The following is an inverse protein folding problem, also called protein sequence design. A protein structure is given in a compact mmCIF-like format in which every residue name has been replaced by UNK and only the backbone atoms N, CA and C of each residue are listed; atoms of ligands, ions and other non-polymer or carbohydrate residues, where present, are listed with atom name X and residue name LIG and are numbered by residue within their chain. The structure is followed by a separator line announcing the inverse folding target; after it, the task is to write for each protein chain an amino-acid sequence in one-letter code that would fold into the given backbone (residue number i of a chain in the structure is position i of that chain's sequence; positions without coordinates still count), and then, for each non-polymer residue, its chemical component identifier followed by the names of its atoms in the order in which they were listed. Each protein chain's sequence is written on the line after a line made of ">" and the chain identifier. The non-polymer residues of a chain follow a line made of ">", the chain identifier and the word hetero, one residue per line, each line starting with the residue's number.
data_IF_050853708984
#
_entry.id   IF_050853708984
#
_cell.length_a   1.000
_cell.length_b   1.000
_cell.length_c   1.000
_cell.angle_alpha   90.00
_cell.angle_beta   90.00
_cell.angle_gamma   90.00
#
_symmetry.space_group_name_H-M   'P 1'
#
loop_
_entity.id
_entity.type
_entity.pdbx_description
1 polymer ?
#
# COMPACT_ATOMS: atom_id res chain seq x y z
N UNK A 1 52.62 1.88 7.00
CA UNK A 1 51.67 2.85 6.33
C UNK A 1 52.20 3.19 5.05
N UNK A 2 51.57 3.30 3.92
CA UNK A 2 50.38 4.00 3.51
C UNK A 2 49.75 3.64 2.54
N UNK A 3 48.66 3.55 2.44
CA UNK A 3 47.44 3.80 1.45
C UNK A 3 47.42 4.97 1.07
N UNK A 4 47.19 5.56 -0.39
CA UNK A 4 45.66 5.32 -0.97
C UNK A 4 46.14 4.66 -2.70
N UNK A 5 45.17 5.39 -3.54
CA UNK A 5 43.97 5.25 -3.84
C UNK A 5 43.34 4.05 -4.49
N UNK A 6 41.77 4.22 -4.37
CA UNK A 6 41.01 3.16 -5.69
C UNK A 6 40.21 4.36 -6.09
N UNK A 7 40.41 3.90 -8.03
CA UNK A 7 39.51 4.76 -8.93
C UNK A 7 38.60 3.86 -9.09
N UNK A 8 37.19 4.40 -8.52
CA UNK A 8 36.33 3.62 -8.87
C UNK A 8 35.59 5.11 -9.51
N UNK A 9 35.27 5.23 -10.34
CA UNK A 9 33.97 6.59 -11.17
C UNK A 9 33.08 5.41 -11.86
N UNK A 10 31.88 6.32 -11.45
CA UNK A 10 30.97 6.25 -12.51
C UNK A 10 29.68 4.83 -12.51
N UNK A 11 28.95 5.17 -11.74
CA UNK A 11 27.31 5.29 -12.54
C UNK A 11 26.32 5.53 -11.48
N UNK A 12 25.84 6.14 -11.98
CA UNK A 12 23.99 6.22 -11.83
C UNK A 12 23.37 6.28 -10.36
N UNK A 13 23.13 7.80 -9.65
CA UNK A 13 22.33 8.50 -9.13
C UNK A 13 20.81 7.98 -9.42
N UNK A 14 20.25 6.65 -8.71
CA UNK A 14 19.26 6.91 -8.80
C UNK A 14 18.96 5.15 -7.72
N UNK A 15 17.34 4.61 -7.14
CA UNK A 15 17.28 3.79 -6.50
C UNK A 15 18.24 3.78 -5.13
N UNK A 16 18.32 4.12 -3.90
CA UNK A 16 17.73 4.21 -2.38
C UNK A 16 16.25 3.81 -2.80
N UNK A 17 15.81 2.80 -3.50
CA UNK A 17 14.45 2.01 -2.72
C UNK A 17 14.84 0.41 -2.17
N UNK A 18 14.68 0.95 -0.65
CA UNK A 18 14.43 -0.25 -0.05
C UNK A 18 13.47 -1.40 -0.82
N UNK A 19 14.33 -2.73 -0.64
CA UNK A 19 13.25 -3.58 -1.61
C UNK A 19 12.50 -4.03 0.03
N UNK A 20 11.37 -2.80 0.03
CA UNK A 20 9.96 -3.36 0.66
C UNK A 20 9.73 -3.48 -0.55
N UNK A 21 9.13 -5.28 -0.96
CA UNK A 21 8.59 -5.89 -1.81
C UNK A 21 6.92 -5.51 -1.51
N UNK A 22 6.30 -4.61 -1.11
CA UNK A 22 4.88 -3.78 -0.92
C UNK A 22 4.17 -5.62 -1.18
N UNK A 23 4.54 -6.98 -1.20
CA UNK A 23 3.61 -8.02 -2.00
C UNK A 23 2.21 -8.54 -1.04
N UNK A 24 1.56 -8.69 -1.37
CA UNK A 24 0.66 -9.98 -0.71
C UNK A 24 0.67 -11.30 -0.41
N UNK A 25 2.40 -11.44 -0.75
CA UNK A 25 2.23 -13.13 -1.16
C UNK A 25 2.61 -13.46 0.51
N UNK A 26 2.05 -14.33 1.01
CA UNK A 26 1.55 -15.49 1.91
C UNK A 26 0.85 -14.24 2.84
N UNK A 27 -0.48 -13.46 2.41
CA UNK A 27 -1.59 -12.95 3.34
C UNK A 27 -2.64 -13.82 3.32
N UNK A 28 -3.19 -14.04 4.21
CA UNK A 28 -4.59 -15.16 4.58
C UNK A 28 -5.84 -13.75 3.91
N UNK A 29 -7.14 -14.49 3.66
CA UNK A 29 -8.19 -13.56 2.96
C UNK A 29 -8.59 -12.92 3.97
N UNK A 30 -8.75 -13.00 5.35
CA UNK A 30 -8.86 -11.58 6.19
C UNK A 30 -7.66 -10.42 6.23
N UNK A 31 -6.43 -11.16 5.89
CA UNK A 31 -5.47 -9.62 5.48
C UNK A 31 -5.51 -9.01 4.34
N UNK A 32 -5.83 -9.70 3.90
CA UNK A 32 -5.72 -9.41 1.92
C UNK A 32 -7.07 -8.61 2.24
N UNK A 33 -8.62 -8.69 2.95
CA UNK A 33 -9.45 -8.08 3.13
C UNK A 33 -9.20 -6.90 3.71
N UNK A 34 -8.45 -6.72 5.53
CA UNK A 34 -7.81 -5.74 5.71
C UNK A 34 -7.08 -4.58 5.32
N UNK A 35 -6.26 -5.08 4.23
CA UNK A 35 -5.22 -4.53 3.32
C UNK A 35 -6.27 -3.40 2.76
N UNK A 36 -7.25 -4.09 1.47
CA UNK A 36 -7.87 -3.72 0.71
C UNK A 36 -9.34 -2.80 1.46
N UNK A 37 -9.38 -2.47 2.50
CA UNK A 37 -10.11 -1.49 3.49
C UNK A 37 -9.44 -0.31 3.48
N UNK A 38 -8.12 -0.89 3.81
CA UNK A 38 -7.43 0.02 3.76
C UNK A 38 -6.97 0.68 2.53
N UNK A 39 -6.94 0.20 1.64
CA UNK A 39 -6.56 1.00 0.14
C UNK A 39 -8.03 1.49 0.04
N UNK A 40 -9.07 1.57 0.52
CA UNK A 40 -10.20 2.49 0.01
C UNK A 40 -10.39 3.64 0.86
N UNK A 41 -9.81 3.25 2.47
CA UNK A 41 -9.54 4.68 2.90
C UNK A 41 -8.39 5.48 2.69
N UNK A 42 -7.26 5.10 2.11
CA UNK A 42 -6.43 5.67 1.66
C UNK A 42 -6.48 6.23 0.55
N UNK A 43 -7.25 5.65 -0.49
CA UNK A 43 -8.06 6.49 -1.84
C UNK A 43 -9.20 7.36 -1.50
N UNK A 44 -9.37 7.37 -0.72
CA UNK A 44 -10.79 8.50 -0.15
C UNK A 44 -10.15 10.00 0.45
N UNK A 45 -9.61 9.45 1.41
CA UNK A 45 -8.39 10.60 1.85
C UNK A 45 -7.32 11.48 0.90
N UNK A 46 -6.78 10.61 0.09
CA UNK A 46 -5.50 11.24 -0.83
C UNK A 46 -5.71 11.02 -2.36
N UNK A 47 -7.01 10.29 -2.67
CA UNK A 47 -7.17 9.76 -3.94
C UNK A 47 -5.88 9.67 -5.36
N UNK A 48 -5.20 8.41 -4.45
CA UNK A 48 -3.88 8.16 -4.97
C UNK A 48 -3.81 7.07 -5.78
N UNK A 49 -4.78 6.50 -6.01
CA UNK A 49 -5.47 5.31 -7.08
C UNK A 49 -6.10 5.59 -7.69
N UNK A 50 -5.88 5.16 -9.50
CA UNK A 50 -6.11 5.70 -10.64
C UNK A 50 -7.06 4.74 -10.69
N UNK A 51 -7.56 3.91 -10.12
CA UNK A 51 -8.54 2.94 -11.01
C UNK A 51 -10.27 2.64 -10.25
N UNK A 52 -10.78 2.77 -11.27
CA UNK A 52 -12.01 3.21 -11.25
C UNK A 52 -12.99 2.32 -10.53
N UNK A 53 -12.26 0.81 -10.21
CA UNK A 53 -12.55 -0.41 -9.31
C UNK A 53 -12.65 0.07 -7.87
N UNK A 54 -11.88 0.83 -7.35
CA UNK A 54 -11.57 1.65 -6.10
C UNK A 54 -12.17 2.54 -5.65
N UNK A 55 -12.99 3.61 -6.57
CA UNK A 55 -13.61 4.49 -6.81
C UNK A 55 -15.23 3.87 -7.05
N UNK A 56 -15.55 3.26 -7.08
CA UNK A 56 -16.85 2.26 -7.83
C UNK A 56 -16.80 1.26 -5.97
N UNK A 57 -15.66 0.94 -4.98
CA UNK A 57 -15.89 0.39 -4.39
C UNK A 57 -16.31 1.17 -3.17
N UNK A 58 -15.40 2.64 -3.43
CA UNK A 58 -15.51 3.62 -2.29
C UNK A 58 -16.81 4.25 -2.32
N UNK A 59 -17.72 4.33 -3.36
CA UNK A 59 -19.11 4.58 -3.51
C UNK A 59 -19.92 3.77 -3.39
N UNK A 60 -19.38 2.07 -3.50
CA UNK A 60 -20.08 1.23 -2.92
C UNK A 60 -20.90 1.16 -1.22
N UNK A 61 -19.79 2.07 -0.51
CA UNK A 61 -19.40 1.54 1.20
C UNK A 61 -19.57 0.60 1.31
N UNK A 62 -20.58 -0.29 2.93
CA UNK A 62 -20.19 -1.61 3.20
C UNK A 62 -20.23 -2.65 2.21
N UNK A 63 -20.99 -2.69 0.73
CA UNK A 63 -21.18 -3.41 -0.38
C UNK A 63 -19.26 -3.19 -0.94
N UNK A 64 -18.92 -2.29 -0.94
CA UNK A 64 -17.33 -1.90 -1.41
C UNK A 64 -16.81 -3.35 -0.94
N UNK A 65 -16.98 -4.00 0.16
CA UNK A 65 -15.88 -4.88 0.87
C UNK A 65 -16.18 -6.63 -0.21
N UNK A 66 -17.27 -6.68 -0.81
CA UNK A 66 -17.79 -7.77 -1.84
C UNK A 66 -17.30 -7.35 -3.19
N UNK A 67 -16.56 -5.96 -3.59
CA UNK A 67 -15.11 -5.89 -4.82
C UNK A 67 -14.07 -5.91 -4.16
N UNK A 68 -13.76 -6.70 -3.30
CA UNK A 68 -12.68 -6.90 -3.05
C UNK A 68 -12.04 -7.88 -4.14
N UNK A 69 -11.04 -7.69 -5.03
CA UNK A 69 -10.51 -7.45 -6.12
C UNK A 69 -9.69 -8.88 -5.56
N UNK A 70 -9.14 -9.76 -6.41
CA UNK A 70 -7.95 -10.93 -6.19
C UNK A 70 -6.46 -10.23 -6.27
N UNK A 71 -6.21 -10.95 -4.91
CA UNK A 71 -4.11 -10.29 -4.75
C UNK A 71 -3.64 -9.82 -5.22
N UNK A 72 -3.43 -10.40 -6.78
CA UNK A 72 -2.64 -10.12 -8.04
C UNK A 72 -3.51 -8.50 -8.25
N UNK A 73 -4.15 -8.55 -8.18
CA UNK A 73 -4.91 -6.96 -8.71
C UNK A 73 -4.57 -5.85 -7.41
N UNK A 74 -5.09 -6.78 -6.36
CA UNK A 74 -4.42 -5.67 -5.00
C UNK A 74 -2.50 -4.93 -5.26
N UNK A 75 -2.01 -5.95 -5.41
CA UNK A 75 -0.91 -5.93 -5.89
C UNK A 75 -0.20 -4.81 -7.03
N UNK A 76 -1.20 -5.02 -8.41
CA UNK A 76 -1.44 -4.03 -9.21
C UNK A 76 -1.56 -2.82 -8.91
N UNK A 77 -2.92 -2.65 -7.78
CA UNK A 77 -3.32 -1.31 -7.34
C UNK A 77 -2.11 -0.67 -6.49
N UNK A 78 -1.27 -1.36 -6.01
CA UNK A 78 -0.09 -0.84 -4.84
C UNK A 78 0.50 -0.28 -5.77
N UNK A 79 0.97 -0.85 -6.98
CA UNK A 79 2.42 -0.51 -8.14
C UNK A 79 1.44 0.91 -8.23
N UNK A 80 0.17 1.15 -9.01
CA UNK A 80 -0.32 2.45 -10.28
C UNK A 80 -0.62 3.42 -9.11
N UNK A 81 0.03 3.22 -7.69
CA UNK A 81 0.01 4.42 -6.72
C UNK A 81 0.45 5.76 -7.08
N UNK A 82 -0.19 7.07 -6.99
CA UNK A 82 0.21 8.49 -7.53
C UNK A 82 0.52 9.45 -6.18
N UNK A 83 1.39 9.81 -6.04
CA UNK A 83 1.39 11.08 -5.47
C UNK A 83 0.57 11.34 -4.24
N UNK A 84 1.13 9.15 -3.30
CA UNK A 84 0.70 9.31 -1.93
C UNK A 84 1.58 9.83 -1.14
N UNK A 85 1.07 10.83 0.08
CA UNK A 85 2.11 11.30 1.16
C UNK A 85 2.59 10.23 2.04
N UNK A 86 3.60 9.94 2.68
CA UNK A 86 3.98 9.23 3.26
C UNK A 86 3.17 8.55 4.57
N UNK A 87 2.59 9.53 5.30
CA UNK A 87 1.24 9.00 6.05
C UNK A 87 0.46 7.91 5.41
N UNK A 88 -0.05 8.04 4.24
CA UNK A 88 -0.75 6.93 3.55
C UNK A 88 0.14 6.12 3.28
N UNK A 89 1.24 5.97 2.66
CA UNK A 89 2.46 4.90 2.64
C UNK A 89 2.29 4.16 4.11
N UNK A 90 2.58 4.78 5.56
CA UNK A 90 2.78 4.25 6.22
C UNK A 90 1.36 3.47 6.95
N UNK A 91 0.69 3.76 6.04
CA UNK A 91 -0.86 3.44 6.57
C UNK A 91 -0.99 1.92 5.93
N UNK A 92 -0.50 1.43 4.97
CA UNK A 92 -0.27 0.95 3.54
C UNK A 92 0.61 -0.07 4.34
N UNK A 93 1.95 0.23 5.06
CA UNK A 93 3.08 -0.45 5.04
C UNK A 93 2.24 -1.52 6.52
N UNK A 94 1.70 -0.79 7.14
CA UNK A 94 1.54 -1.51 8.32
C UNK A 94 0.64 -3.31 8.36
N UNK A 95 -0.31 -3.27 7.19
CA UNK A 95 -0.97 -3.86 6.78
C UNK A 95 0.45 -5.06 5.50
N UNK A 96 0.89 -4.59 4.90
CA UNK A 96 1.98 -5.11 3.88
C UNK A 96 3.20 -5.49 4.86
N UNK A 97 3.71 -5.26 6.23
CA UNK A 97 4.54 -5.81 6.98
C UNK A 97 4.20 -5.66 8.30
N UNK A 98 3.58 -7.02 8.59
CA UNK A 98 3.01 -7.60 10.34
C UNK A 98 4.17 -7.35 10.60
N UNK A 99 5.63 -7.52 11.01
CA UNK A 99 6.10 -6.79 11.82
C UNK A 99 5.82 -5.39 12.33
N UNK A 100 5.85 -4.95 12.07
CA UNK A 100 5.19 -3.03 12.61
C UNK A 100 3.93 -3.25 13.09
N UNK A 101 3.79 -3.36 13.69
CA UNK A 101 2.61 -3.10 15.34
C UNK A 101 1.42 -3.61 14.59
N UNK A 102 0.63 -4.42 14.99
CA UNK A 102 -0.61 -4.32 15.25
C UNK A 102 -1.56 -3.83 15.87
N UNK A 103 -2.13 -2.67 15.66
CA UNK A 103 -2.68 -2.02 16.15
C UNK A 103 -4.65 -2.63 15.79
N UNK A 104 -5.23 -3.25 16.34
CA UNK A 104 -6.43 -3.93 15.94
C UNK A 104 -7.48 -2.35 15.97
N UNK A 105 -7.46 -1.88 14.86
CA UNK A 105 -8.55 -0.55 14.70
C UNK A 105 -9.96 -1.13 14.75
N UNK A 106 -10.55 -0.44 14.46
CA UNK A 106 -11.77 -0.91 15.02
C UNK A 106 -12.59 0.21 13.97
N UNK A 107 -12.88 -0.38 12.66
CA UNK A 107 -13.53 0.26 11.63
C UNK A 107 -14.62 1.11 11.81
N UNK A 108 -14.97 2.69 12.08
CA UNK A 108 -16.36 2.92 12.37
C UNK A 108 -16.77 3.98 10.75
N UNK A 109 -16.27 3.64 9.59
CA UNK A 109 -16.20 4.46 8.25
C UNK A 109 -16.66 4.39 7.87
N UNK A 110 -17.47 3.55 7.50
CA UNK A 110 -19.24 3.63 6.70
C UNK A 110 -20.50 3.69 7.52
N UNK A 111 -20.73 5.25 7.95
CA UNK A 111 -21.54 5.46 8.39
C UNK A 111 -22.30 6.49 7.35
N UNK A 112 -23.28 6.20 6.87
CA UNK A 112 -23.89 7.00 5.81
C UNK A 112 -24.93 7.69 7.00
N UNK A 113 -24.93 9.00 7.01
CA UNK A 113 -25.74 9.71 7.65
C UNK A 113 -26.95 9.70 6.59
#
# INVERSE_FOLDING_TARGET
>A
MTVPEKKIDSWSARARKSRYEPSCKGMTADEAQRLWICMLEVQQRYGCYTSARMDTALNAGDDGLDLMPNRFIIDTFNESIVDLPDEGREMLNRYLCPSSCLTKQKWKFWKKD
#
